data_IF_814599701689
#
_entry.id   IF_814599701689
#
_cell.length_a   1.000
_cell.length_b   1.000
_cell.length_c   1.000
_cell.angle_alpha   90.00
_cell.angle_beta   90.00
_cell.angle_gamma   90.00
#
_symmetry.space_group_name_H-M   'P 1'
#
loop_
_entity.id
_entity.type
_entity.pdbx_description
1 polymer ?
#
# COMPACT_ATOMS: atom_id res chain seq x y z
N UNK A 1 -10.98 -28.07 11.77
CA UNK A 1 -10.04 -26.86 11.15
C UNK A 1 -10.74 -26.44 9.62
N UNK A 2 -10.68 -24.64 9.97
CA UNK A 2 -11.32 -24.47 8.50
C UNK A 2 -10.27 -23.14 7.97
N UNK A 3 -10.43 -22.54 6.70
CA UNK A 3 -9.14 -21.63 6.13
C UNK A 3 -9.64 -20.31 6.98
N UNK A 4 -10.10 -19.97 7.52
CA UNK A 4 -10.01 -18.73 8.39
C UNK A 4 -9.13 -18.61 9.83
N UNK A 5 -9.41 -20.25 10.50
CA UNK A 5 -8.26 -20.57 11.33
C UNK A 5 -7.38 -20.43 10.82
N UNK A 6 -6.99 -21.19 9.65
CA UNK A 6 -5.35 -21.26 9.17
C UNK A 6 -4.90 -19.57 8.99
N UNK A 7 -5.75 -19.03 8.17
CA UNK A 7 -5.48 -17.61 8.48
C UNK A 7 -5.17 -16.68 9.37
N UNK A 8 -5.77 -16.94 10.32
CA UNK A 8 -5.54 -16.37 11.60
C UNK A 8 -4.23 -16.80 12.03
N UNK A 9 -4.23 -18.43 11.81
CA UNK A 9 -2.90 -18.78 12.66
C UNK A 9 -1.37 -18.38 11.77
N UNK A 10 -1.68 -18.50 10.73
CA UNK A 10 -0.64 -17.72 9.48
C UNK A 10 -0.02 -16.35 9.64
N UNK A 11 -1.22 -15.21 10.04
CA UNK A 11 -1.24 -14.09 9.96
C UNK A 11 -0.10 -13.95 11.55
N UNK A 12 -0.63 -14.61 12.72
CA UNK A 12 0.03 -14.85 14.29
C UNK A 12 1.37 -15.17 14.13
N UNK A 13 1.85 -16.32 13.50
CA UNK A 13 3.39 -16.79 12.95
C UNK A 13 3.86 -16.09 12.42
N UNK A 14 3.44 -14.93 11.50
CA UNK A 14 4.26 -14.11 10.60
C UNK A 14 4.56 -12.95 11.56
N UNK A 15 4.03 -12.63 11.91
CA UNK A 15 3.73 -11.70 12.92
C UNK A 15 4.42 -11.71 14.29
N UNK A 16 4.61 -12.50 14.63
CA UNK A 16 5.14 -13.04 16.42
C UNK A 16 4.32 -11.74 16.95
N UNK A 17 3.24 -11.49 17.04
CA UNK A 17 2.38 -10.81 17.69
C UNK A 17 0.76 -10.49 17.49
N UNK A 18 -0.13 -11.19 18.41
CA UNK A 18 -1.57 -10.93 18.15
C UNK A 18 -1.88 -10.00 17.59
N UNK A 19 -1.68 -8.50 18.55
CA UNK A 19 -2.42 -7.31 18.07
C UNK A 19 -1.91 -6.53 16.82
N UNK A 20 -0.87 -7.22 15.93
CA UNK A 20 -0.53 -6.87 14.80
C UNK A 20 -0.87 -7.43 13.70
N UNK A 21 -1.03 -8.92 13.98
CA UNK A 21 -1.78 -9.73 13.18
C UNK A 21 -3.14 -9.42 13.11
N UNK A 22 -3.93 -8.98 14.08
CA UNK A 22 -5.18 -8.94 14.16
C UNK A 22 -5.54 -7.75 13.22
N UNK A 23 -4.71 -6.85 13.44
CA UNK A 23 -4.58 -5.38 12.79
C UNK A 23 -4.32 -5.82 11.05
N UNK A 24 -3.55 -6.93 10.78
CA UNK A 24 -3.72 -7.26 9.51
C UNK A 24 -5.00 -7.97 8.79
N UNK A 25 -5.80 -8.50 9.98
CA UNK A 25 -6.73 -9.08 9.19
C UNK A 25 -7.73 -8.41 9.19
N UNK A 26 -7.53 -7.22 9.77
CA UNK A 26 -9.15 -6.23 10.36
C UNK A 26 -10.28 -6.97 11.22
N UNK A 27 -9.28 -7.42 12.72
CA UNK A 27 -10.24 -7.87 13.34
C UNK A 27 -9.53 -7.71 14.85
N UNK A 28 -10.38 -8.08 15.61
CA UNK A 28 -10.14 -7.47 17.06
C UNK A 28 -9.06 -9.12 17.76
N UNK A 29 -7.95 -8.46 18.38
CA UNK A 29 -7.34 -9.79 18.85
C UNK A 29 -7.56 -10.42 19.63
N UNK A 30 -8.48 -10.38 20.44
CA UNK A 30 -9.53 -11.26 21.08
C UNK A 30 -10.25 -12.36 20.20
N UNK A 31 -10.46 -11.93 19.04
CA UNK A 31 -10.59 -12.93 18.05
C UNK A 31 -9.88 -14.02 17.32
N UNK A 32 -8.77 -13.02 17.09
CA UNK A 32 -7.62 -13.69 16.37
C UNK A 32 -7.14 -14.95 17.29
N UNK A 33 -6.81 -14.99 18.80
CA UNK A 33 -6.64 -15.30 19.82
C UNK A 33 -7.34 -16.63 19.91
N UNK A 34 -8.79 -16.76 19.68
CA UNK A 34 -10.02 -17.41 20.04
C UNK A 34 -9.80 -18.50 18.38
N UNK A 35 -9.60 -17.99 17.26
CA UNK A 35 -9.20 -18.55 15.97
C UNK A 35 -8.50 -19.49 16.07
N UNK A 36 -6.98 -18.90 16.60
CA UNK A 36 -5.81 -20.19 16.86
C UNK A 36 -5.95 -20.89 17.72
N UNK A 37 -6.52 -20.91 19.09
CA UNK A 37 -7.12 -21.65 20.13
C UNK A 37 -7.51 -22.67 19.29
N UNK A 38 -9.07 -22.33 18.90
CA UNK A 38 -9.71 -23.79 18.19
C UNK A 38 -9.06 -24.15 17.36
N UNK A 39 -8.01 -23.75 16.25
CA UNK A 39 -6.84 -24.90 15.80
C UNK A 39 -5.93 -25.30 16.28
N UNK A 40 -5.94 -25.20 17.98
CA UNK A 40 -5.08 -25.78 18.00
C UNK A 40 -5.76 -27.07 19.08
N UNK A 41 -7.18 -26.61 19.57
CA UNK A 41 -7.60 -27.55 20.00
C UNK A 41 -8.22 -28.65 19.09
N UNK A 42 -8.28 -28.30 18.01
CA UNK A 42 -9.16 -28.87 16.92
C UNK A 42 -7.83 -30.28 16.23
N UNK A 43 -6.75 -29.80 16.29
CA UNK A 43 -5.55 -30.29 16.00
C UNK A 43 -4.98 -31.12 17.06
N UNK A 44 -5.18 -30.58 18.37
CA UNK A 44 -4.82 -31.90 19.49
C UNK A 44 -3.51 -31.39 20.00
N UNK A 45 -2.52 -30.30 19.71
CA UNK A 45 -1.80 -29.87 19.55
C UNK A 45 -1.68 -28.29 19.76
N UNK A 46 -0.32 -27.49 20.69
CA UNK A 46 -0.05 -26.34 20.55
C UNK A 46 0.89 -25.84 19.51
N UNK A 47 0.63 -25.02 18.53
CA UNK A 47 1.29 -24.40 17.68
C UNK A 47 2.42 -22.81 18.13
N UNK A 48 1.42 -23.11 19.09
CA UNK A 48 2.31 -21.25 19.42
C UNK A 48 2.53 -21.18 21.15
N UNK A 49 3.90 -20.74 21.33
CA UNK A 49 4.09 -20.65 22.60
C UNK A 49 3.66 -18.64 22.97
N UNK A 50 2.86 -18.39 23.98
CA UNK A 50 2.86 -17.46 24.33
C UNK A 50 3.21 -17.44 25.94
N UNK A 51 4.17 -16.20 26.03
CA UNK A 51 4.19 -15.20 27.04
C UNK A 51 3.81 -13.90 27.37
N UNK A 52 4.11 -13.55 28.46
CA UNK A 52 3.48 -11.87 28.64
C UNK A 52 4.73 -10.76 27.65
N UNK A 53 5.57 -11.42 27.10
CA UNK A 53 6.62 -10.70 26.21
C UNK A 53 6.97 -11.04 25.06
N UNK A 54 6.66 -12.22 24.60
CA UNK A 54 6.78 -12.72 23.51
C UNK A 54 5.53 -14.24 23.20
N UNK A 55 5.71 -14.13 21.66
CA UNK A 55 5.16 -15.12 20.94
C UNK A 55 6.28 -15.84 19.92
N UNK A 56 6.09 -17.44 20.42
CA UNK A 56 7.21 -18.30 19.26
C UNK A 56 6.34 -19.03 18.83
N UNK A 57 6.82 -19.86 17.36
CA UNK A 57 6.27 -20.93 17.06
C UNK A 57 6.79 -21.89 17.67
N UNK A 58 5.70 -23.01 18.40
CA UNK A 58 6.63 -24.94 18.53
C UNK A 58 6.80 -25.46 17.26
N UNK A 59 7.47 -26.55 17.01
CA UNK A 59 7.79 -27.33 15.84
C UNK A 59 6.61 -27.89 15.37
N UNK A 60 5.72 -28.09 15.82
CA UNK A 60 4.20 -28.43 15.40
C UNK A 60 3.83 -26.88 14.44
N UNK A 61 3.94 -25.87 14.80
CA UNK A 61 3.98 -24.69 14.76
C UNK A 61 4.40 -24.05 13.40
N UNK A 62 5.68 -24.41 13.12
CA UNK A 62 6.50 -24.13 12.45
C UNK A 62 6.70 -25.42 10.73
N UNK A 63 5.84 -26.13 10.96
CA UNK A 63 5.42 -27.49 10.12
C UNK A 63 4.41 -27.08 9.45
N UNK A 64 3.00 -26.56 10.40
CA UNK A 64 1.93 -26.64 9.86
C UNK A 64 1.49 -24.95 9.20
N UNK A 65 2.64 -24.06 9.44
CA UNK A 65 3.21 -22.95 8.66
C UNK A 65 3.21 -22.56 7.27
N UNK A 66 4.34 -24.12 7.19
CA UNK A 66 4.54 -24.43 5.76
C UNK A 66 3.36 -24.79 4.86
N UNK A 67 2.39 -25.65 5.26
CA UNK A 67 1.69 -26.51 4.83
C UNK A 67 0.33 -25.38 4.87
N UNK A 68 -0.13 -24.53 6.16
CA UNK A 68 -1.51 -24.15 6.05
C UNK A 68 -1.20 -22.60 4.81
N UNK A 69 0.28 -22.16 4.73
CA UNK A 69 0.72 -21.29 3.37
C UNK A 69 0.24 -21.89 1.92
N UNK A 70 0.71 -23.51 1.88
CA UNK A 70 0.75 -23.61 0.46
C UNK A 70 -0.94 -23.74 0.72
N UNK A 71 -1.80 -24.49 1.02
CA UNK A 71 -3.17 -24.49 1.36
C UNK A 71 -4.13 -23.48 1.31
N UNK A 72 -3.92 -22.46 1.95
CA UNK A 72 -4.04 -21.07 1.79
C UNK A 72 -3.97 -20.54 0.25
N UNK A 73 -2.79 -20.85 -0.52
CA UNK A 73 -2.36 -20.30 -1.47
C UNK A 73 -3.28 -21.10 -2.72
N UNK A 74 -3.39 -22.53 -2.29
CA UNK A 74 -3.99 -23.19 -3.19
C UNK A 74 -5.98 -22.71 -3.29
N UNK A 75 -6.52 -22.57 -2.29
CA UNK A 75 -7.88 -22.28 -2.06
C UNK A 75 -7.69 -20.82 -2.31
N UNK A 76 -6.77 -19.67 -2.54
CA UNK A 76 -7.14 -18.35 -2.99
C UNK A 76 -6.93 -18.20 -4.70
N UNK A 77 -5.93 -19.37 -5.43
CA UNK A 77 -6.05 -19.57 -6.50
C UNK A 77 -7.54 -20.10 -7.30
N UNK A 78 -8.20 -21.43 -6.81
CA UNK A 78 -9.44 -22.06 -6.73
C UNK A 78 -10.41 -20.97 -6.62
N UNK A 79 -10.21 -19.96 -5.93
CA UNK A 79 -11.64 -18.95 -5.75
C UNK A 79 -11.43 -17.56 -6.79
N UNK A 80 -9.70 -17.05 -7.07
CA UNK A 80 -9.83 -16.52 -8.25
C UNK A 80 -10.11 -16.81 -9.58
N UNK A 81 -9.29 -18.49 -9.67
CA UNK A 81 -10.11 -18.82 -11.07
C UNK A 81 -11.87 -18.91 -11.21
N UNK A 82 -12.53 -19.13 -10.58
CA UNK A 82 -13.96 -18.53 -10.77
C UNK A 82 -14.56 -17.91 -10.40
N UNK A 83 -13.86 -17.11 -9.70
CA UNK A 83 -14.37 -15.52 -9.81
C UNK A 83 -14.08 -14.97 -10.77
N UNK A 84 -12.67 -15.16 -11.96
CA UNK A 84 -12.71 -14.94 -13.25
C UNK A 84 -13.62 -15.44 -14.31
N UNK A 85 -14.21 -16.79 -14.08
CA UNK A 85 -14.89 -17.15 -14.84
C UNK A 85 -16.54 -16.64 -14.73
N UNK A 86 -16.93 -16.59 -13.54
CA UNK A 86 -18.49 -16.07 -13.11
C UNK A 86 -18.16 -14.24 -13.81
N UNK A 87 -17.55 -13.69 -13.90
CA UNK A 87 -17.24 -12.05 -14.58
C UNK A 87 -17.48 -12.43 -16.07
N UNK A 88 -16.97 -13.56 -17.18
CA UNK A 88 -17.04 -13.90 -18.71
C UNK A 88 -18.56 -13.07 -18.93
N UNK A 89 -19.76 -12.56 -18.39
CA UNK A 89 -20.81 -11.74 -18.13
C UNK A 89 -21.59 -10.41 -17.93
N UNK A 90 -20.24 -10.03 -17.37
CA UNK A 90 -19.69 -8.48 -16.87
C UNK A 90 -19.02 -7.98 -17.31
N UNK A 91 -19.14 -7.10 -17.94
CA UNK A 91 -18.16 -6.25 -18.16
C UNK A 91 -17.22 -4.82 -17.63
N UNK A 92 -16.76 -5.84 -16.16
CA UNK A 92 -16.35 -4.78 -15.21
C UNK A 92 -14.74 -5.11 -14.67
N UNK A 93 -13.91 -4.42 -14.28
CA UNK A 93 -12.53 -4.36 -13.95
C UNK A 93 -12.51 -4.12 -12.26
N UNK A 94 -12.13 -5.11 -11.95
CA UNK A 94 -11.91 -4.24 -10.40
C UNK A 94 -10.41 -3.31 -10.19
N UNK A 95 -10.42 -2.08 -9.85
CA UNK A 95 -8.72 -1.72 -9.93
C UNK A 95 -8.46 -1.34 -8.51
N UNK A 96 -7.36 -1.32 -7.72
CA UNK A 96 -6.85 -1.01 -6.64
C UNK A 96 -5.86 -0.03 -6.89
N UNK A 97 -6.12 0.97 -5.81
CA UNK A 97 -4.72 2.07 -5.98
C UNK A 97 -4.42 2.53 -4.81
N UNK A 98 -3.44 2.91 -4.38
CA UNK A 98 -2.76 3.79 -3.60
C UNK A 98 -2.96 5.33 -3.70
N UNK A 99 -2.91 5.99 -2.80
CA UNK A 99 -3.90 7.19 -2.69
C UNK A 99 -3.02 8.40 -3.44
N UNK A 100 -1.85 8.72 -3.47
CA UNK A 100 -1.18 9.15 -4.48
C UNK A 100 -1.59 8.71 -5.98
N UNK A 101 -1.45 7.53 -6.63
CA UNK A 101 -2.11 7.12 -7.52
C UNK A 101 -3.68 7.13 -7.79
N UNK A 102 -4.71 7.36 -6.87
CA UNK A 102 -5.99 7.57 -6.83
C UNK A 102 -6.65 9.03 -6.89
N UNK A 103 -5.67 9.95 -6.68
CA UNK A 103 -5.73 11.58 -6.91
C UNK A 103 -5.29 12.09 -8.25
N UNK A 104 -3.86 10.66 -8.23
CA UNK A 104 -3.07 11.39 -9.78
C UNK A 104 -3.20 10.67 -11.09
N UNK A 105 -2.89 9.36 -10.86
CA UNK A 105 -2.57 8.74 -12.20
C UNK A 105 -4.69 8.20 -12.62
N UNK A 106 -5.32 7.64 -11.80
CA UNK A 106 -6.60 6.92 -12.02
C UNK A 106 -7.06 8.04 -12.67
N UNK A 107 -7.59 9.49 -12.15
CA UNK A 107 -8.69 10.40 -13.03
C UNK A 107 -8.57 10.60 -14.31
N UNK A 108 -7.31 10.26 -14.84
CA UNK A 108 -6.42 10.58 -16.07
C UNK A 108 -6.56 9.37 -16.99
N UNK A 109 -6.31 8.25 -16.45
CA UNK A 109 -6.08 6.89 -16.95
C UNK A 109 -7.72 6.43 -17.23
N UNK A 110 -8.69 6.57 -16.22
CA UNK A 110 -10.36 6.48 -16.35
C UNK A 110 -11.08 7.05 -17.19
N UNK A 111 -10.58 8.38 -17.26
CA UNK A 111 -11.36 9.31 -18.36
C UNK A 111 -10.77 8.55 -19.91
N UNK A 112 -10.04 8.57 -20.12
CA UNK A 112 -9.52 7.95 -21.63
C UNK A 112 -9.52 6.69 -21.67
N UNK A 113 -10.20 5.57 -20.50
CA UNK A 113 -10.34 4.53 -20.76
C UNK A 113 -12.29 4.42 -21.06
N UNK A 114 -12.81 5.43 -20.01
CA UNK A 114 -13.94 5.47 -20.32
C UNK A 114 -14.65 5.89 -22.26
N UNK A 115 -13.20 6.51 -22.63
CA UNK A 115 -13.86 7.11 -24.30
C UNK A 115 -13.63 5.81 -25.02
N UNK A 116 -12.61 5.24 -24.96
CA UNK A 116 -12.63 3.77 -25.58
C UNK A 116 -13.52 3.06 -25.70
N UNK A 117 -13.29 2.35 -23.84
CA UNK A 117 -14.49 1.29 -23.83
C UNK A 117 -15.88 1.61 -22.59
N UNK A 118 -16.91 2.67 -23.16
CA UNK A 118 -18.04 3.19 -21.99
C UNK A 118 -18.95 1.78 -21.73
N UNK A 119 -19.00 0.85 -22.09
CA UNK A 119 -19.31 -0.12 -22.05
C UNK A 119 -19.03 -1.03 -20.60
N UNK A 120 -17.74 -0.40 -20.25
CA UNK A 120 -16.40 -1.44 -19.02
C UNK A 120 -17.01 -0.36 -17.69
N UNK A 121 -17.78 -1.10 -17.03
CA UNK A 121 -17.60 -0.63 -15.14
C UNK A 121 -16.40 -0.93 -14.65
N UNK A 122 -15.91 0.45 -14.26
CA UNK A 122 -14.52 0.23 -13.23
C UNK A 122 -14.91 0.43 -12.06
N UNK A 123 -14.54 -0.57 -10.93
CA UNK A 123 -14.97 -0.73 -9.60
C UNK A 123 -13.25 -0.56 -8.77
N UNK A 124 -13.59 0.95 -7.71
CA UNK A 124 -12.16 1.44 -7.86
C UNK A 124 -12.27 1.02 -6.09
N UNK A 125 -11.29 0.99 -5.53
CA UNK A 125 -10.35 0.33 -4.37
C UNK A 125 -9.07 0.83 -4.37
N UNK A 126 -9.74 2.38 -2.96
CA UNK A 126 -8.32 2.89 -2.71
C UNK A 126 -8.07 2.16 -1.05
N UNK A 127 -6.76 1.46 -1.08
CA UNK A 127 -5.87 1.05 0.11
C UNK A 127 -4.52 1.18 -0.29
N UNK A 128 -3.91 1.04 0.68
CA UNK A 128 -2.53 0.81 0.64
C UNK A 128 -1.85 -0.55 0.35
N UNK A 129 -0.63 -0.09 -0.06
CA UNK A 129 0.45 -1.67 -0.68
C UNK A 129 -0.18 -2.87 0.01
N UNK A 130 -0.05 -3.09 1.11
CA UNK A 130 0.37 -4.37 1.99
C UNK A 130 -0.89 -4.85 1.90
N UNK A 131 -1.90 -4.00 1.84
CA UNK A 131 -3.63 -4.69 1.31
C UNK A 131 -3.94 -4.82 0.44
N UNK A 132 -3.69 -4.32 -0.91
CA UNK A 132 -4.29 -4.31 -1.73
C UNK A 132 -3.16 -5.54 -3.11
N UNK A 133 -2.31 -6.08 -2.37
CA UNK A 133 -1.74 -7.12 -3.08
C UNK A 133 -2.06 -8.65 -2.51
N UNK A 134 -2.44 -8.58 -0.89
CA UNK A 134 -3.50 -9.67 -1.15
C UNK A 134 -4.28 -9.83 -1.68
N UNK A 135 -5.29 -9.02 -1.94
CA UNK A 135 -6.61 -8.73 -2.83
C UNK A 135 -6.12 -9.21 -4.03
N UNK A 136 -5.45 -9.02 -4.82
CA UNK A 136 -4.93 -9.43 -6.41
C UNK A 136 -4.85 -11.32 -6.34
N UNK A 137 -3.79 -11.65 -5.06
CA UNK A 137 -3.55 -12.76 -5.01
C UNK A 137 -5.26 -13.42 -4.75
N UNK A 138 -6.14 -12.98 -4.25
CA UNK A 138 -7.11 -13.78 -3.84
C UNK A 138 -7.96 -13.58 -4.77
N UNK A 139 -7.79 -12.88 -6.31
CA UNK A 139 -8.78 -12.33 -7.43
C UNK A 139 -9.60 -11.54 -6.89
N UNK A 140 -9.26 -10.98 -5.89
CA UNK A 140 -10.60 -9.61 -5.23
C UNK A 140 -10.27 -8.34 -6.54
N UNK A 141 -9.43 -8.26 -6.55
CA UNK A 141 -8.62 -6.86 -7.44
C UNK A 141 -8.19 -7.75 -8.85
N UNK A 142 -8.55 -6.89 -9.93
CA UNK A 142 -7.99 -7.50 -10.79
C UNK A 142 -6.22 -6.85 -11.75
N UNK A 143 -6.11 -5.51 -10.94
CA UNK A 143 -5.19 -4.63 -11.24
C UNK A 143 -5.13 -3.50 -10.22
N UNK A 144 -3.59 -2.95 -9.91
CA UNK A 144 -3.70 -2.21 -8.79
C UNK A 144 -2.37 -1.49 -9.06
N UNK A 145 -2.71 -0.55 -8.54
CA UNK A 145 -1.46 0.34 -8.61
C UNK A 145 -0.85 0.69 -7.45
N UNK A 146 0.45 0.48 -7.56
CA UNK A 146 1.02 0.57 -5.73
C UNK A 146 2.95 0.70 -5.87
N UNK A 147 3.25 0.82 -4.81
CA UNK A 147 4.69 1.00 -4.72
C UNK A 147 5.04 -0.59 -4.47
N UNK A 148 5.80 -0.92 -5.38
CA UNK A 148 6.31 -2.14 -5.39
C UNK A 148 7.29 -2.59 -4.09
N UNK A 149 6.71 -3.83 -3.44
CA UNK A 149 8.09 -4.54 -2.22
C UNK A 149 9.11 -4.38 -3.16
N UNK A 150 10.49 -4.19 -2.04
CA UNK A 150 11.63 -4.56 -2.20
C UNK A 150 11.40 -6.10 -2.76
N UNK A 151 10.99 -7.23 -2.21
CA UNK A 151 10.67 -8.68 -2.54
C UNK A 151 9.35 -9.01 -2.57
N UNK A 152 8.92 -8.88 -4.25
CA UNK A 152 7.53 -9.22 -4.61
C UNK A 152 7.53 -10.23 -4.67
N UNK A 153 6.02 -11.09 -4.01
CA UNK A 153 5.55 -12.03 -4.39
C UNK A 153 5.53 -12.50 -6.08
N UNK A 154 6.41 -14.04 -6.15
CA UNK A 154 6.28 -14.74 -7.13
C UNK A 154 5.04 -14.50 -7.95
N UNK A 155 3.78 -14.56 -7.42
CA UNK A 155 2.67 -15.13 -8.51
C UNK A 155 2.33 -13.57 -8.46
N UNK A 156 2.83 -12.34 -8.52
CA UNK A 156 2.14 -11.24 -9.03
C UNK A 156 3.21 -11.24 -10.24
N UNK A 157 2.82 -10.52 -10.43
CA UNK A 157 3.48 -9.83 -12.13
C UNK A 157 3.70 -7.71 -12.10
N UNK A 158 4.61 -7.23 -12.15
CA UNK A 158 4.42 -5.78 -11.76
C UNK A 158 5.48 -5.20 -12.90
N UNK A 159 4.47 -4.31 -13.59
CA UNK A 159 5.42 -3.52 -14.48
C UNK A 159 5.44 -1.87 -13.91
N UNK A 160 6.47 -1.57 -13.89
CA UNK A 160 6.99 -0.35 -13.48
C UNK A 160 6.55 0.62 -14.28
N UNK A 161 6.44 1.95 -13.90
CA UNK A 161 5.25 2.83 -14.38
C UNK A 161 6.14 4.13 -14.45
N UNK A 162 6.43 4.87 -13.91
CA UNK A 162 7.57 5.76 -13.16
C UNK A 162 7.84 6.26 -12.13
N UNK A 163 8.78 6.74 -11.84
CA UNK A 163 8.83 7.75 -10.00
C UNK A 163 8.08 9.26 -10.11
N UNK A 164 7.43 9.24 -8.80
CA UNK A 164 6.88 10.13 -8.41
C UNK A 164 7.64 11.16 -7.39
N UNK A 165 7.08 11.99 -7.96
CA UNK A 165 8.28 13.45 -7.23
C UNK A 165 7.82 13.73 -5.95
N UNK A 166 8.55 13.48 -5.03
CA UNK A 166 8.01 14.14 -3.85
C UNK A 166 8.40 15.41 -3.81
N UNK A 167 7.14 16.34 -2.46
CA UNK A 167 6.84 17.94 -2.35
C UNK A 167 7.21 17.61 -1.34
N UNK A 168 7.24 19.10 -0.21
CA UNK A 168 7.18 19.97 0.56
C UNK A 168 5.69 20.03 0.58
N UNK A 169 5.30 19.48 1.93
CA UNK A 169 3.66 20.32 2.42
C UNK A 169 3.92 21.14 3.50
N UNK A 170 3.52 22.21 3.56
CA UNK A 170 3.65 23.32 4.54
C UNK A 170 2.48 24.05 4.89
N UNK A 171 2.00 24.87 5.95
CA UNK A 171 1.38 25.61 6.36
C UNK A 171 1.58 26.81 5.57
N UNK A 172 0.66 27.84 4.96
CA UNK A 172 0.36 28.62 3.83
C UNK A 172 0.88 29.86 4.91
N UNK A 173 0.26 29.85 6.00
CA UNK A 173 1.80 30.82 6.67
C UNK A 173 2.96 30.53 7.31
N UNK A 174 3.66 29.27 6.77
CA UNK A 174 5.01 28.88 7.00
C UNK A 174 6.27 29.41 6.49
N UNK A 175 6.97 29.95 7.24
CA UNK A 175 8.24 30.90 6.74
C UNK A 175 8.65 30.33 5.03
N UNK A 176 8.74 29.30 4.91
CA UNK A 176 8.96 28.44 3.84
C UNK A 176 8.15 28.31 2.90
N UNK A 177 6.86 28.49 2.96
CA UNK A 177 5.82 28.56 2.11
C UNK A 177 5.85 29.31 0.89
N UNK A 178 6.61 30.74 0.75
CA UNK A 178 6.61 31.10 0.02
C UNK A 178 7.89 30.80 -1.25
N UNK A 179 8.82 29.94 -1.30
CA UNK A 179 9.69 29.14 -1.25
C UNK A 179 9.42 28.54 -3.21
N UNK A 180 10.19 28.39 -4.04
CA UNK A 180 10.27 28.15 -4.83
C UNK A 180 10.67 26.45 -5.16
N UNK A 181 11.68 26.40 -3.88
CA UNK A 181 11.69 24.55 -4.14
C UNK A 181 12.82 25.40 -2.35
N UNK A 182 13.08 24.04 -1.64
CA UNK A 182 12.94 23.97 -0.17
C UNK A 182 14.16 22.53 -0.59
N UNK A 183 15.23 22.77 0.66
CA UNK A 183 16.73 21.87 0.86
C UNK A 183 16.14 20.74 1.57
N UNK A 184 16.51 19.74 2.24
CA UNK A 184 16.79 18.89 3.23
C UNK A 184 17.35 19.71 4.36
N UNK A 185 18.58 20.52 4.22
CA UNK A 185 19.09 21.20 5.17
C UNK A 185 18.09 22.27 5.57
N UNK A 186 17.17 23.33 4.67
CA UNK A 186 16.06 23.79 5.70
C UNK A 186 15.20 23.05 6.31
N UNK A 187 15.02 22.02 6.02
CA UNK A 187 13.99 21.36 7.17
C UNK A 187 15.08 20.54 8.22
N UNK A 188 15.64 20.92 8.60
CA UNK A 188 16.61 20.31 10.02
C UNK A 188 15.90 20.35 11.00
N UNK A 189 15.47 21.33 11.16
CA UNK A 189 14.73 21.97 12.97
C UNK A 189 13.55 22.06 12.45
N UNK A 190 13.03 21.68 11.59
CA UNK A 190 11.37 21.96 11.28
C UNK A 190 10.35 20.72 12.01
N UNK A 191 9.53 20.38 12.51
CA UNK A 191 8.98 19.28 13.06
C UNK A 191 8.53 18.61 11.81
N UNK A 192 8.79 17.34 11.82
CA UNK A 192 8.11 16.45 10.87
C UNK A 192 6.61 15.77 11.34
N UNK A 193 5.58 15.75 10.25
CA UNK A 193 4.81 14.46 10.43
C UNK A 193 4.84 13.72 9.17
N UNK A 194 5.55 12.54 10.06
CA UNK A 194 5.92 11.33 8.99
C UNK A 194 4.56 10.06 8.84
N UNK A 195 4.68 9.18 7.57
CA UNK A 195 3.76 7.92 7.79
C UNK A 195 4.23 6.92 8.62
N UNK A 196 3.33 6.15 9.03
CA UNK A 196 3.70 5.09 9.87
C UNK A 196 4.68 4.49 8.66
N UNK A 197 5.47 3.61 9.23
CA UNK A 197 6.46 3.06 8.46
C UNK A 197 5.96 1.48 8.04
N UNK A 198 5.07 0.89 8.86
CA UNK A 198 4.73 -0.26 8.77
C UNK A 198 3.47 -0.22 7.15
N UNK A 199 2.68 0.85 7.13
CA UNK A 199 2.31 0.78 6.17
C UNK A 199 2.25 0.84 4.77
N UNK A 200 3.02 2.82 5.20
CA UNK A 200 3.77 2.91 3.91
C UNK A 200 5.36 2.75 4.73
N UNK A 201 6.30 1.97 4.13
CA UNK A 201 7.81 1.94 4.36
C UNK A 201 7.95 2.62 3.23
N UNK A 202 7.88 3.05 2.07
CA UNK A 202 8.66 3.79 0.72
C UNK A 202 8.36 5.66 1.37
N UNK A 203 7.29 5.89 1.73
CA UNK A 203 7.30 7.08 2.00
C UNK A 203 7.87 7.74 3.50
N UNK A 204 8.14 6.59 4.37
CA UNK A 204 8.86 6.69 5.63
C UNK A 204 10.28 6.96 5.65
N UNK A 205 10.63 5.65 4.59
CA UNK A 205 11.72 5.39 4.24
C UNK A 205 12.75 6.58 3.85
N UNK A 206 11.62 6.97 2.50
CA UNK A 206 12.68 8.05 1.83
C UNK A 206 12.44 9.10 2.41
N UNK A 207 11.77 9.74 3.73
CA UNK A 207 11.87 10.97 4.44
C UNK A 207 13.69 10.56 4.87
N UNK A 208 13.65 9.62 5.95
CA UNK A 208 14.15 8.89 6.64
C UNK A 208 15.61 9.21 5.82
N UNK A 209 15.91 8.81 4.56
CA UNK A 209 17.01 8.62 4.25
C UNK A 209 17.30 9.87 3.61
N UNK A 210 16.66 10.57 2.66
CA UNK A 210 16.88 11.98 2.91
C UNK A 210 17.94 12.85 4.10
N UNK A 211 17.23 12.66 4.82
CA UNK A 211 17.48 13.61 6.30
C UNK A 211 19.06 12.61 6.23
N UNK A 212 19.15 11.47 6.40
CA UNK A 212 20.44 10.34 6.64
C UNK A 212 21.63 10.84 5.90
N UNK A 213 21.27 10.82 4.49
CA UNK A 213 22.16 11.71 3.37
C UNK A 213 22.35 12.99 3.65
N UNK A 214 21.93 14.20 3.84
CA UNK A 214 21.85 15.05 4.46
C UNK A 214 22.81 15.49 5.67
N UNK A 215 23.28 13.91 6.12
CA UNK A 215 23.76 14.23 7.70
C UNK A 215 23.11 14.88 8.78
N UNK A 216 21.45 14.47 9.00
CA UNK A 216 20.71 15.56 9.66
C UNK A 216 20.06 14.35 9.83
N UNK A 217 19.20 14.45 11.26
CA UNK A 217 18.70 13.76 11.98
C UNK A 217 17.38 14.43 12.17
N UNK A 218 16.06 13.58 11.35
CA UNK A 218 14.63 14.18 11.03
C UNK A 218 13.71 14.37 12.42
N UNK A 219 13.46 15.58 12.78
CA UNK A 219 13.15 15.72 13.93
C UNK A 219 11.21 15.45 13.80
N UNK A 220 11.16 14.04 14.31
CA UNK A 220 9.79 13.48 13.77
C UNK A 220 8.39 13.97 15.17
N UNK A 221 7.93 15.01 15.32
CA UNK A 221 6.79 15.55 15.62
C UNK A 221 5.56 14.31 15.66
N UNK A 222 4.94 14.21 14.71
CA UNK A 222 3.84 13.07 14.38
C UNK A 222 4.19 11.62 13.77
N UNK A 223 3.54 10.92 14.26
CA UNK A 223 3.40 9.86 12.86
C UNK A 223 1.79 9.61 12.45
N UNK A 224 1.40 9.64 11.39
CA UNK A 224 -0.25 9.55 11.05
C UNK A 224 -0.10 8.48 10.10
N UNK A 225 -1.38 7.69 9.90
CA UNK A 225 -1.41 6.64 8.86
C UNK A 225 -1.73 7.10 7.26
N UNK A 226 -2.83 7.77 7.48
CA UNK A 226 -3.84 8.29 6.08
C UNK A 226 -2.93 10.09 5.78
N UNK A 227 -2.86 9.90 4.91
CA UNK A 227 -2.63 11.15 3.87
C UNK A 227 -3.39 12.48 4.66
N UNK A 228 -4.50 11.72 4.47
CA UNK A 228 -5.31 13.20 4.61
C UNK A 228 -5.71 14.08 6.06
N UNK A 229 -4.70 12.84 6.89
CA UNK A 229 -4.55 13.05 8.21
C UNK A 229 -3.25 14.04 8.41
N UNK A 230 -2.26 13.39 7.41
CA UNK A 230 -0.80 14.23 7.50
C UNK A 230 -1.34 15.49 6.59
N UNK A 231 -2.31 15.65 5.70
CA UNK A 231 -2.14 17.12 5.11
C UNK A 231 -3.09 18.16 6.38
N UNK A 232 -3.83 17.36 6.99
CA UNK A 232 -4.94 18.47 8.02
C UNK A 232 -3.82 19.11 8.89
N UNK A 233 -2.97 18.38 9.21
CA UNK A 233 -2.08 18.27 10.76
C UNK A 233 -1.18 19.75 10.13
N UNK A 234 -0.27 19.25 9.00
CA UNK A 234 0.21 20.35 8.37
C UNK A 234 -0.44 21.71 8.45
N UNK A 235 -1.72 21.68 7.70
CA UNK A 235 -2.31 22.58 7.78
C UNK A 235 -3.12 23.31 9.43
N UNK A 236 -2.80 22.90 10.19
CA UNK A 236 -3.33 23.15 11.23
C UNK A 236 -1.45 23.76 12.15
N UNK A 237 -0.47 23.73 11.14
CA UNK A 237 0.81 24.26 11.66
C UNK A 237 1.43 23.44 12.47
N UNK A 238 1.40 21.99 12.87
CA UNK A 238 1.55 21.47 14.16
C UNK A 238 2.97 20.12 13.41
N UNK A 239 3.38 20.55 12.22
CA UNK A 239 4.65 20.28 11.11
C UNK A 239 4.59 20.50 9.91
N UNK A 240 5.34 19.38 9.06
CA UNK A 240 6.12 20.12 8.06
C UNK A 240 5.45 18.70 7.23
N UNK A 241 5.68 17.96 6.24
CA UNK A 241 5.80 16.51 5.82
C UNK A 241 6.18 16.41 4.43
N UNK A 242 7.12 15.42 3.70
CA UNK A 242 7.76 14.89 2.53
C UNK A 242 6.71 14.15 2.10
N UNK A 243 5.82 14.24 0.66
CA UNK A 243 5.00 13.83 0.42
C UNK A 243 4.56 13.65 -0.98
N UNK A 244 4.39 12.45 -1.57
CA UNK A 244 4.14 12.74 -3.47
C UNK A 244 3.19 14.00 -3.62
N UNK A 245 4.12 14.09 -5.11
CA UNK A 245 3.46 15.55 -5.52
C UNK A 245 1.61 15.23 -5.81
N UNK A 246 1.20 14.06 -5.91
CA UNK A 246 -0.28 14.21 -6.64
C UNK A 246 -1.01 14.36 -5.28
N UNK A 247 -0.03 14.21 -4.00
CA UNK A 247 -1.02 14.52 -2.61
C UNK A 247 -1.63 16.31 -2.87
N UNK A 248 -0.90 16.81 -3.65
CA UNK A 248 -1.55 18.45 -3.70
C UNK A 248 -3.06 18.02 -4.54
N UNK A 249 -3.12 17.32 -5.10
CA UNK A 249 -4.68 17.71 -5.56
C UNK A 249 -6.02 16.99 -4.59
N UNK A 250 -5.39 16.46 -3.45
CA UNK A 250 -6.01 16.02 -2.21
C UNK A 250 -6.58 17.55 -1.59
N UNK A 251 -7.57 17.64 -1.71
CA UNK A 251 -8.50 19.16 -0.92
C UNK A 251 -7.80 19.51 0.33
N UNK A 252 -7.18 20.22 0.51
CA UNK A 252 -6.81 21.01 2.29
C UNK A 252 -6.37 22.27 2.11
N UNK A 253 -7.21 23.13 2.82
CA UNK A 253 -7.01 24.54 2.65
C UNK A 253 -5.98 25.20 3.32
N UNK A 254 -5.43 25.93 3.36
CA UNK A 254 -4.09 26.54 4.41
C UNK A 254 -2.94 25.29 3.77
N UNK A 255 -2.83 24.88 2.93
CA UNK A 255 -1.55 24.30 2.97
C UNK A 255 -1.00 24.42 1.19
N UNK A 256 0.55 24.92 1.21
CA UNK A 256 1.69 24.74 0.69
C UNK A 256 2.43 23.72 0.00
N UNK A 257 2.66 23.68 -1.53
CA UNK A 257 3.48 22.16 -1.76
C UNK A 257 4.23 22.82 -2.25
N UNK A 258 5.35 22.78 -2.11
CA UNK A 258 6.90 23.41 -2.17
C UNK A 258 7.80 21.74 -2.86
N UNK A 259 8.56 22.36 -4.12
CA UNK A 259 9.57 21.67 -4.63
C UNK A 259 10.40 20.94 -3.36
N UNK A 260 10.77 19.91 -3.72
CA UNK A 260 11.92 19.65 -3.02
C UNK A 260 12.91 19.63 -3.45
N UNK A 261 13.94 20.42 -3.49
CA UNK A 261 15.26 20.62 -3.90
C UNK A 261 16.21 19.44 -3.77
N UNK A 262 16.28 18.22 -4.44
CA UNK A 262 16.93 16.94 -4.48
C UNK A 262 17.77 16.40 -5.39
N UNK A 263 18.84 15.39 -5.52
CA UNK A 263 18.89 14.66 -6.32
C UNK A 263 17.90 13.88 -6.67
N UNK A 264 18.30 12.57 -7.89
CA UNK A 264 17.63 11.90 -8.59
C UNK A 264 17.36 11.01 -7.56
N UNK A 265 17.68 11.00 -5.96
CA UNK A 265 16.93 9.88 -5.13
C UNK A 265 15.48 10.13 -4.25
N UNK A 266 15.06 11.67 -4.83
CA UNK A 266 13.65 11.84 -4.00
C UNK A 266 12.31 10.91 -5.24
N UNK A 267 12.36 10.07 -5.53
CA UNK A 267 11.37 9.12 -6.49
C UNK A 267 11.22 8.13 -5.81
N UNK A 268 9.75 8.18 -5.67
CA UNK A 268 8.52 7.00 -5.46
C UNK A 268 8.32 6.06 -6.54
N UNK A 269 9.02 5.14 -6.57
CA UNK A 269 8.35 4.32 -7.81
C UNK A 269 6.42 3.84 -7.80
N UNK A 270 6.19 3.59 -8.67
CA UNK A 270 5.05 3.34 -9.16
C UNK A 270 4.69 2.52 -10.13
N UNK A 271 4.03 1.24 -9.90
CA UNK A 271 3.78 0.20 -10.70
C UNK A 271 2.35 -0.03 -10.21
N UNK A 272 2.30 -0.22 -11.48
CA UNK A 272 0.73 -1.55 -12.13
C UNK A 272 1.11 -3.27 -11.47
N UNK A 273 0.47 -3.76 -11.05
CA UNK A 273 0.06 -4.84 -10.73
C UNK A 273 -0.48 -5.76 -10.55
N UNK A 274 -0.56 -7.09 -11.09
CA UNK A 274 -1.55 -7.94 -11.49
C UNK A 274 -1.27 -9.29 -10.67
N UNK A 275 -2.09 -10.45 -10.82
CA UNK A 275 -1.81 -11.61 -10.91
C UNK A 275 -1.31 -12.61 -11.90
N UNK A 276 -0.23 -13.04 -11.41
CA UNK A 276 0.43 -13.84 -12.56
C UNK A 276 -0.66 -15.08 -13.19
N UNK A 277 -0.30 -15.20 -14.71
CA UNK A 277 -1.17 -16.35 -15.24
C UNK A 277 -2.58 -16.01 -15.20
N UNK A 278 -3.27 -15.37 -14.91
CA UNK A 278 -4.62 -14.81 -14.92
C UNK A 278 -5.01 -14.27 -16.68
N UNK A 279 -6.02 -14.60 -17.44
CA UNK A 279 -6.31 -14.00 -18.52
C UNK A 279 -7.39 -12.63 -18.48
N UNK A 280 -7.49 -11.58 -18.21
CA UNK A 280 -8.32 -10.62 -18.12
C UNK A 280 -8.41 -9.71 -19.37
N UNK A 281 -9.01 -9.93 -20.49
CA UNK A 281 -9.26 -8.85 -21.42
C UNK A 281 -9.10 -7.33 -21.44
N UNK A 282 -9.97 -7.01 -20.19
CA UNK A 282 -10.12 -5.52 -19.99
C UNK A 282 -9.15 -4.94 -19.00
N UNK A 283 -8.61 -5.54 -18.37
CA UNK A 283 -7.35 -5.53 -18.01
C UNK A 283 -6.45 -5.38 -18.24
N UNK A 284 -6.00 -6.41 -19.89
CA UNK A 284 -4.81 -6.29 -21.07
C UNK A 284 -4.93 -5.04 -21.42
N UNK A 285 -6.30 -4.75 -21.53
CA UNK A 285 -6.80 -3.26 -22.78
C UNK A 285 -5.81 -2.27 -22.23
N UNK A 286 -6.82 -2.18 -20.73
CA UNK A 286 -6.50 -1.29 -19.68
C UNK A 286 -4.40 -0.80 -19.80
N UNK A 287 -4.00 -1.75 -19.69
CA UNK A 287 -2.41 -1.71 -19.49
C UNK A 287 -1.98 -1.31 -20.81
N UNK A 288 -2.43 -2.05 -21.82
CA UNK A 288 -1.98 -1.60 -23.30
C UNK A 288 -2.27 0.01 -23.55
N UNK A 289 -3.28 0.23 -22.92
CA UNK A 289 -3.68 2.19 -23.10
C UNK A 289 -2.80 3.10 -22.47
N UNK A 290 -2.56 2.38 -20.74
CA UNK A 290 -1.42 3.23 -20.08
C UNK A 290 0.02 3.28 -20.45
N UNK A 291 0.09 2.07 -21.24
CA UNK A 291 1.42 1.79 -21.67
C UNK A 291 1.87 3.17 -23.14
N UNK A 292 0.66 2.91 -23.75
CA UNK A 292 0.31 3.60 -25.13
C UNK A 292 0.63 5.46 -24.94
N UNK A 293 0.26 5.27 -23.28
CA UNK A 293 -0.13 7.26 -23.17
C UNK A 293 1.59 7.32 -21.69
N UNK A 294 2.08 6.69 -21.65
CA UNK A 294 2.92 6.24 -19.85
C UNK A 294 3.41 7.77 -19.63
N UNK A 295 3.91 8.34 -20.70
CA UNK A 295 4.73 9.37 -21.22
C UNK A 295 3.68 11.08 -20.82
N UNK A 296 2.65 10.67 -21.38
CA UNK A 296 1.91 11.86 -20.72
C UNK A 296 1.47 12.05 -19.19
N UNK A 297 1.08 10.67 -18.48
CA UNK A 297 0.82 10.77 -17.31
C UNK A 297 1.95 10.98 -16.36
N UNK A 298 3.49 10.20 -16.97
CA UNK A 298 4.79 10.80 -15.97
C UNK A 298 4.55 11.98 -15.99
N UNK A 299 4.43 13.09 -16.76
CA UNK A 299 4.41 14.44 -16.73
C UNK A 299 4.24 15.04 -15.48
N UNK A 300 2.82 14.12 -15.27
CA UNK A 300 1.98 15.50 -13.99
C UNK A 300 2.70 14.44 -12.64
N UNK A 301 3.34 13.13 -12.74
CA UNK A 301 3.53 12.68 -11.78
C UNK A 301 4.94 13.52 -10.83
#
# INVERSE_FOLDING_TARGET
MDLHQLRCFVAAAEELHFGRAAQRLEMLPSALGRFVRLLEEDLGTRLMIRTTRSVTLTDDGAVLLKDARALLTQADALAAKFRVRGRKQASAVRVGAIDSAAAGLLPMLLHDFRKERPDVTVQLVEDKTIRLLPRLLSGRLDLAFVRPPESPDKRLEFMFLFHETAVVALSDSHPLASKKRITITELADQPLIVPERRSRPHSHDLTMKMFAEAGLEARIAQIADEKQTIVNLVSAGLGVAIVPKWTSRMAARGVRYVRLASSDMNKLPLAAAWSRGTRDPIRDEMLEMLKSRLSRYAREA
#
